data_IF_810582645880
#
_entry.id   IF_810582645880
#
_cell.length_a   1.000
_cell.length_b   1.000
_cell.length_c   1.000
_cell.angle_alpha   90.00
_cell.angle_beta   90.00
_cell.angle_gamma   90.00
#
_symmetry.space_group_name_H-M   'P 1'
#
loop_
_entity.id
_entity.type
_entity.pdbx_description
1 polymer ?
#
# COMPACT_ATOMS: atom_id res chain seq x y z
N UNK A 1 12.04 12.16 -42.49
CA UNK A 1 10.66 11.74 -42.16
C UNK A 1 10.38 10.54 -41.18
N UNK A 2 10.61 9.49 -42.04
CA UNK A 2 10.15 8.11 -40.92
C UNK A 2 11.52 8.13 -39.97
N UNK A 3 12.42 8.70 -39.50
CA UNK A 3 13.27 8.66 -38.31
C UNK A 3 12.57 9.10 -37.07
N UNK A 4 11.77 9.71 -37.44
CA UNK A 4 11.05 11.05 -36.41
C UNK A 4 9.50 10.27 -35.82
N UNK A 5 8.92 9.13 -36.96
CA UNK A 5 8.12 8.77 -36.74
C UNK A 5 8.32 7.35 -36.16
N UNK A 6 9.41 6.99 -36.06
CA UNK A 6 10.10 5.59 -35.12
C UNK A 6 10.08 6.15 -33.82
N UNK A 7 10.91 7.46 -33.54
CA UNK A 7 11.57 7.97 -32.08
C UNK A 7 10.06 8.10 -31.60
N UNK A 8 9.08 8.61 -32.33
CA UNK A 8 7.96 9.47 -31.68
C UNK A 8 7.04 7.99 -31.48
N UNK A 9 6.79 6.82 -31.95
CA UNK A 9 6.34 5.46 -31.78
C UNK A 9 7.35 4.84 -30.06
N UNK A 10 8.20 5.05 -30.21
CA UNK A 10 9.19 4.90 -29.71
C UNK A 10 8.80 5.40 -27.46
N UNK A 11 8.65 6.31 -27.99
CA UNK A 11 8.37 7.46 -27.20
C UNK A 11 6.97 6.75 -26.67
N UNK A 12 5.85 6.77 -27.14
CA UNK A 12 4.68 6.96 -26.46
C UNK A 12 4.57 5.37 -26.05
N UNK A 13 5.74 4.40 -26.43
CA UNK A 13 5.69 2.75 -25.73
C UNK A 13 6.32 3.18 -24.47
N UNK A 14 7.45 3.69 -24.38
CA UNK A 14 8.12 4.31 -22.97
C UNK A 14 7.26 4.94 -21.91
N UNK A 15 6.30 5.79 -22.67
CA UNK A 15 5.90 6.22 -21.15
C UNK A 15 4.15 5.42 -20.67
N UNK A 16 4.09 4.83 -21.53
CA UNK A 16 2.74 4.09 -21.17
C UNK A 16 2.96 2.85 -20.09
N UNK A 17 3.90 2.44 -19.72
CA UNK A 17 4.28 0.99 -18.70
C UNK A 17 4.43 1.58 -17.51
N UNK A 18 4.28 3.38 -16.98
CA UNK A 18 5.66 3.39 -15.66
C UNK A 18 4.43 3.79 -14.64
N UNK A 19 3.15 3.29 -14.15
CA UNK A 19 2.54 3.56 -13.55
C UNK A 19 2.01 2.48 -12.42
N UNK A 20 3.08 1.31 -12.27
CA UNK A 20 2.55 -0.02 -11.52
C UNK A 20 3.35 0.60 -10.04
N UNK A 21 2.49 1.59 -8.81
CA UNK A 21 2.29 1.56 -7.59
C UNK A 21 2.18 0.08 -7.42
N UNK A 22 2.74 -0.20 -7.01
CA UNK A 22 3.06 -1.79 -6.21
C UNK A 22 1.97 -1.95 -5.34
N UNK A 23 1.18 -3.31 -5.35
CA UNK A 23 0.32 -3.38 -3.87
C UNK A 23 0.76 -3.37 -2.64
N UNK A 24 0.37 -2.58 -1.73
CA UNK A 24 0.78 -2.92 -0.55
C UNK A 24 1.40 -4.63 0.41
N UNK A 25 2.08 -4.68 0.70
CA UNK A 25 2.47 -6.12 1.35
C UNK A 25 1.57 -6.62 2.48
N UNK A 26 1.52 -5.55 3.34
CA UNK A 26 -0.41 -5.84 4.23
C UNK A 26 -1.14 -6.74 3.85
N UNK A 27 -1.69 -6.62 2.11
CA UNK A 27 -2.72 -6.96 2.08
C UNK A 27 -2.39 -8.21 1.37
N UNK A 28 -1.49 -9.11 1.59
CA UNK A 28 -1.11 -10.87 1.41
C UNK A 28 -0.82 -11.14 2.97
N UNK A 29 -0.89 -10.43 3.90
CA UNK A 29 -1.24 -11.37 5.31
C UNK A 29 -2.44 -11.84 5.67
N UNK A 30 -3.03 -13.10 5.35
CA UNK A 30 -4.22 -13.21 5.94
C UNK A 30 -4.85 -12.62 7.42
N UNK A 31 -6.20 -12.43 7.28
CA UNK A 31 -7.00 -11.83 8.34
C UNK A 31 -6.33 -10.35 8.75
N UNK A 32 -5.55 -9.97 7.95
CA UNK A 32 -4.80 -8.66 8.40
C UNK A 32 -6.37 -7.48 8.82
N UNK A 33 -7.25 -7.22 8.23
CA UNK A 33 -8.52 -6.98 8.65
C UNK A 33 -9.11 -7.06 9.90
N UNK A 34 -8.39 -7.83 10.31
CA UNK A 34 -9.44 -8.34 12.26
C UNK A 34 -7.76 -7.69 13.06
N UNK A 35 -6.94 -7.17 12.31
CA UNK A 35 -5.58 -6.61 13.32
C UNK A 35 -6.01 -5.00 12.87
N UNK A 36 -6.57 -4.70 11.97
CA UNK A 36 -6.30 -3.17 11.65
C UNK A 36 -7.81 -2.42 11.85
N UNK A 37 -7.76 -1.00 11.37
CA UNK A 37 -9.34 -0.44 11.53
C UNK A 37 -9.05 0.75 10.21
N UNK A 38 -10.50 0.48 9.41
CA UNK A 38 -10.89 1.17 8.76
C UNK A 38 -11.45 2.77 9.30
N UNK A 39 -10.93 3.88 8.29
CA UNK A 39 -10.82 5.18 8.78
C UNK A 39 -11.09 5.85 7.65
N UNK A 40 -12.36 6.79 7.59
CA UNK A 40 -12.95 7.21 6.59
C UNK A 40 -12.86 8.69 6.60
N UNK A 41 -11.89 9.33 6.08
CA UNK A 41 -11.37 10.44 5.74
C UNK A 41 -12.34 12.06 4.91
N UNK A 42 -13.40 11.65 4.88
CA UNK A 42 -14.33 12.39 3.84
C UNK A 42 -14.31 12.17 2.48
N UNK A 43 -13.87 11.53 2.20
CA UNK A 43 -13.50 11.00 0.82
C UNK A 43 -12.19 9.97 0.10
N UNK A 44 -11.84 9.44 1.50
CA UNK A 44 -10.86 8.44 1.37
C UNK A 44 -10.70 7.72 2.54
N UNK A 45 -10.76 6.22 2.28
CA UNK A 45 -10.92 5.14 3.41
C UNK A 45 -9.20 4.79 4.25
N UNK A 46 -8.95 5.00 5.19
CA UNK A 46 -7.44 4.76 5.45
C UNK A 46 -7.62 3.52 6.13
N UNK A 47 -6.54 2.47 6.04
CA UNK A 47 -6.29 1.47 7.18
C UNK A 47 -5.24 2.03 8.00
N UNK A 48 -5.82 2.06 9.07
CA UNK A 48 -5.14 1.97 10.58
C UNK A 48 -4.93 0.70 11.21
N UNK A 49 -3.32 0.85 12.19
CA UNK A 49 -2.96 -0.04 12.89
C UNK A 49 -3.05 0.01 14.33
N UNK A 50 -3.85 0.07 15.16
CA UNK A 50 -3.69 0.37 16.93
C UNK A 50 -2.27 -0.21 17.15
N UNK A 51 -1.99 0.68 18.36
CA UNK A 51 -0.87 0.35 19.20
C UNK A 51 -0.96 -1.43 19.74
N UNK A 52 -1.88 -1.93 20.00
CA UNK A 52 -2.38 -2.53 20.56
C UNK A 52 -3.19 -3.99 20.13
N UNK A 53 -3.03 -5.40 19.78
CA UNK A 53 -3.98 -5.99 18.83
C UNK A 53 -5.12 -6.10 19.36
N UNK A 54 -5.94 -5.59 18.37
CA UNK A 54 -7.49 -6.35 18.98
C UNK A 54 -7.83 -7.47 19.28
N UNK A 55 -8.56 -7.77 20.09
CA UNK A 55 -9.12 -9.21 20.43
C UNK A 55 -9.33 -10.46 19.17
N UNK A 56 -9.91 -10.12 18.12
CA UNK A 56 -10.16 -10.89 17.04
C UNK A 56 -8.94 -10.92 16.06
N UNK A 57 -7.59 -10.17 16.41
CA UNK A 57 -6.40 -10.27 15.54
C UNK A 57 -5.52 -11.79 15.97
N UNK A 58 -5.23 -12.72 14.83
CA UNK A 58 -4.54 -13.54 15.44
C UNK A 58 -3.27 -13.05 15.45
N UNK A 59 -2.43 -13.63 16.42
CA UNK A 59 -0.99 -13.73 17.06
C UNK A 59 -0.07 -13.72 16.06
N UNK A 60 -0.36 -14.46 15.03
CA UNK A 60 0.72 -14.57 13.99
C UNK A 60 0.52 -13.92 12.84
N UNK A 61 -0.43 -13.07 12.28
CA UNK A 61 -1.16 -11.81 11.97
C UNK A 61 -0.72 -10.95 12.34
N UNK A 62 -0.79 -10.74 13.80
CA UNK A 62 -0.32 -9.45 14.61
C UNK A 62 1.25 -9.31 14.30
N UNK A 63 2.38 -10.78 14.51
CA UNK A 63 3.29 -10.54 14.29
C UNK A 63 3.92 -10.06 13.03
N UNK A 64 3.29 -10.92 11.74
CA UNK A 64 3.75 -10.11 10.57
C UNK A 64 3.48 -8.69 10.13
N UNK A 65 2.40 -8.52 10.67
CA UNK A 65 2.07 -7.13 10.52
C UNK A 65 2.70 -6.14 11.61
N UNK A 66 3.45 -6.23 12.45
CA UNK A 66 4.64 -5.48 13.70
C UNK A 66 5.63 -5.43 13.10
N UNK A 67 6.34 -6.75 11.81
CA UNK A 67 6.88 -6.53 11.39
C UNK A 67 6.93 -5.55 10.00
N UNK A 68 6.24 -5.93 9.24
CA UNK A 68 6.25 -4.90 8.15
C UNK A 68 6.07 -3.13 8.86
N UNK A 69 5.17 -3.21 9.66
CA UNK A 69 4.97 -1.94 10.30
C UNK A 69 6.61 -0.85 11.03
N UNK A 70 7.53 -1.78 11.09
CA UNK A 70 8.70 -1.46 11.84
C UNK A 70 9.55 -1.39 10.43
N UNK A 71 9.42 -0.98 9.20
CA UNK A 71 10.14 -1.30 7.90
C UNK A 71 9.75 -0.18 7.06
N UNK A 72 8.62 0.25 7.55
CA UNK A 72 7.69 1.35 7.22
C UNK A 72 8.30 3.14 7.88
N UNK A 73 8.26 3.93 7.06
CA UNK A 73 8.64 5.71 8.10
C UNK A 73 7.34 5.58 8.36
N UNK A 74 7.18 6.66 9.55
CA UNK A 74 6.42 7.14 10.52
C UNK A 74 5.38 8.11 9.32
N UNK A 75 5.53 8.48 8.86
CA UNK A 75 5.32 10.08 7.77
C UNK A 75 4.70 9.11 6.81
N UNK A 76 4.62 7.71 6.24
CA UNK A 76 3.75 7.71 5.81
C UNK A 76 2.58 6.84 6.12
N UNK A 77 2.22 6.55 7.37
CA UNK A 77 0.58 6.35 7.91
C UNK A 77 -0.28 7.41 7.53
N UNK A 78 -0.97 7.31 6.52
CA UNK A 78 -2.34 7.99 7.07
C UNK A 78 -3.33 8.57 7.77
N UNK A 79 -3.17 7.32 8.99
CA UNK A 79 -3.98 7.97 10.22
C UNK A 79 -3.08 8.46 11.44
N UNK A 80 -3.34 9.69 11.57
CA UNK A 80 -2.68 10.49 13.04
C UNK A 80 -3.54 9.87 13.95
N UNK A 81 -2.81 9.52 14.88
CA UNK A 81 -3.81 9.50 16.35
C UNK A 81 -4.46 10.50 16.80
#
# INVERSE_FOLDING_TARGET
MRLFLIVLLMIIVTVGWVNCVGAPRYLSIPDFHKCAKEESNGGSTSICWPKTPPKDCPSSTWNALQKLIKEVPAENFPCKK
#
